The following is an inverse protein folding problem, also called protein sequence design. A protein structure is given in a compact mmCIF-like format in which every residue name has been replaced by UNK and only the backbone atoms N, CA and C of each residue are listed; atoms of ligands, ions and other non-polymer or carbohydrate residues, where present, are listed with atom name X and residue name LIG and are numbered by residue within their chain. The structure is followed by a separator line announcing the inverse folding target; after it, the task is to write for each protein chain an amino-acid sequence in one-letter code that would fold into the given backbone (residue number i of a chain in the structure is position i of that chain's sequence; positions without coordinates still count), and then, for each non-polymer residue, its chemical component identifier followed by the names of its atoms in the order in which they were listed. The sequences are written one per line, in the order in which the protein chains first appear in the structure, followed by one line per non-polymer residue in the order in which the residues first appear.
data_IF_691317812333
#
_entry.id   IF_691317812333
#
_cell.length_a   1.000
_cell.length_b   1.000
_cell.length_c   1.000
_cell.angle_alpha   90.00
_cell.angle_beta   90.00
_cell.angle_gamma   90.00
#
_symmetry.space_group_name_H-M   'P 1'
#
loop_
_entity.id
_entity.type
_entity.pdbx_description
1 polymer ?
#
# COMPACT_ATOMS: atom_id res chain seq x y z
N UNK A 1 -2.27 20.68 -34.41
CA UNK A 1 -0.81 19.80 -33.94
C UNK A 1 -0.77 20.42 -32.14
N UNK A 2 -1.42 19.58 -31.60
CA UNK A 2 -1.14 20.07 -30.20
C UNK A 2 -1.13 19.08 -29.29
N UNK A 3 -0.17 18.17 -29.65
CA UNK A 3 0.58 17.09 -28.82
C UNK A 3 0.56 17.28 -27.11
N UNK A 4 -0.48 16.86 -26.40
CA UNK A 4 -0.32 16.91 -24.89
C UNK A 4 1.05 15.92 -24.59
N UNK A 5 1.58 16.36 -24.11
CA UNK A 5 2.39 15.44 -23.10
C UNK A 5 2.16 14.64 -22.30
N UNK A 6 2.03 13.20 -22.34
CA UNK A 6 2.05 11.86 -21.82
C UNK A 6 1.86 12.21 -20.24
N UNK A 7 0.52 11.94 -20.20
CA UNK A 7 0.17 11.20 -18.36
C UNK A 7 0.71 9.88 -18.96
N UNK A 8 2.13 10.04 -18.11
CA UNK A 8 2.89 8.65 -17.76
C UNK A 8 2.43 7.95 -16.98
N UNK A 9 1.80 6.78 -17.05
CA UNK A 9 1.33 5.55 -16.30
C UNK A 9 2.43 5.56 -15.45
N UNK A 10 2.41 4.84 -14.52
CA UNK A 10 4.00 4.31 -14.16
C UNK A 10 4.45 2.96 -14.96
N UNK A 11 5.51 3.12 -15.94
CA UNK A 11 5.78 1.99 -16.32
C UNK A 11 6.72 0.99 -15.37
N UNK A 12 6.00 -0.19 -15.52
CA UNK A 12 6.43 -1.19 -14.56
C UNK A 12 8.13 -1.00 -14.49
N UNK A 13 8.85 -0.93 -15.15
CA UNK A 13 10.13 -0.70 -15.31
C UNK A 13 10.47 0.74 -13.70
N UNK A 14 10.20 1.27 -13.22
CA UNK A 14 10.27 2.63 -12.35
C UNK A 14 9.64 2.40 -11.03
N UNK A 15 9.10 0.76 -10.67
CA UNK A 15 8.97 0.27 -9.40
C UNK A 15 10.04 -0.73 -8.64
N UNK A 16 10.63 -0.41 -7.67
CA UNK A 16 11.49 -1.52 -7.04
C UNK A 16 11.24 -2.70 -6.51
N UNK A 17 9.99 -3.23 -7.90
CA UNK A 17 9.88 -4.67 -7.01
C UNK A 17 10.47 -5.63 -7.98
N UNK A 18 10.97 -6.45 -8.32
CA UNK A 18 11.38 -7.47 -8.78
C UNK A 18 10.09 -8.70 -9.79
N UNK A 19 9.88 -8.63 -10.65
CA UNK A 19 8.65 -9.51 -11.39
C UNK A 19 7.84 -8.53 -11.59
N UNK A 20 7.06 -9.09 -12.17
CA UNK A 20 5.09 -8.62 -12.77
C UNK A 20 4.22 -7.91 -11.02
N UNK A 21 4.04 -6.81 -11.02
CA UNK A 21 2.95 -6.07 -10.29
C UNK A 21 1.51 -6.48 -10.33
N UNK A 22 1.07 -7.56 -9.59
CA UNK A 22 -0.27 -7.85 -9.42
C UNK A 22 -1.16 -6.94 -9.11
N UNK A 23 -0.96 -5.71 -8.13
CA UNK A 23 -1.92 -5.19 -7.81
C UNK A 23 -1.74 -3.61 -7.74
N UNK A 24 -1.78 -2.63 -8.41
CA UNK A 24 -1.32 -1.41 -8.03
C UNK A 24 -2.80 -0.51 -7.40
N UNK A 25 -2.47 -0.04 -6.41
CA UNK A 25 -3.32 1.02 -5.64
C UNK A 25 -2.76 2.65 -5.39
N UNK A 26 -3.33 3.57 -5.51
CA UNK A 26 -3.13 5.08 -5.46
C UNK A 26 -4.27 5.20 -4.63
N UNK A 27 -3.53 5.66 -3.11
CA UNK A 27 -4.15 6.13 -1.68
C UNK A 27 -3.85 7.39 -1.64
N UNK A 28 -4.11 8.20 -0.98
CA UNK A 28 -4.47 9.55 0.15
C UNK A 28 -3.01 9.99 0.37
N UNK A 29 -2.19 9.01 0.81
CA UNK A 29 -0.91 9.31 1.52
C UNK A 29 0.50 7.80 0.65
N UNK A 30 -0.03 8.21 -0.15
CA UNK A 30 0.80 7.16 -1.54
C UNK A 30 0.50 6.10 -2.03
N UNK A 31 1.07 5.17 -3.06
CA UNK A 31 0.48 4.21 -3.75
C UNK A 31 1.16 3.03 -3.28
N UNK A 32 0.42 1.88 -3.44
CA UNK A 32 0.95 0.93 -2.57
C UNK A 32 0.84 -0.60 -4.40
N UNK A 33 2.16 -0.97 -4.49
CA UNK A 33 1.98 -1.65 -5.71
C UNK A 33 2.94 -3.12 -4.93
N UNK A 34 2.18 -4.34 -5.20
CA UNK A 34 2.39 -5.95 -4.78
C UNK A 34 2.61 -6.69 -5.74
N UNK A 35 3.57 -7.19 -5.70
CA UNK A 35 4.53 -7.84 -6.51
C UNK A 35 4.61 -9.32 -6.26
N UNK A 36 5.11 -10.30 -6.63
CA UNK A 36 5.07 -12.16 -6.42
C UNK A 36 5.39 -12.11 -5.41
N UNK A 37 6.55 -11.45 -4.54
CA UNK A 37 7.29 -11.76 -3.69
C UNK A 37 7.61 -10.36 -2.68
N UNK A 38 6.97 -9.83 -2.85
CA UNK A 38 6.99 -8.11 -2.19
C UNK A 38 6.18 -7.34 -2.62
N UNK A 39 5.98 -6.27 -1.34
CA UNK A 39 5.34 -4.79 -1.91
C UNK A 39 6.35 -3.61 -1.79
N UNK A 40 5.84 -2.64 -2.41
CA UNK A 40 6.59 -1.46 -2.28
C UNK A 40 5.27 -0.42 -2.09
N UNK A 41 5.82 0.40 -1.49
CA UNK A 41 5.30 1.52 -0.58
C UNK A 41 5.74 3.20 -1.46
N UNK A 42 5.18 3.59 -2.36
CA UNK A 42 5.39 4.69 -2.90
C UNK A 42 4.82 6.18 -1.87
N UNK A 43 5.22 6.76 -1.13
CA UNK A 43 4.99 8.02 -0.39
C UNK A 43 4.82 8.95 -1.00
N UNK A 44 3.99 9.73 -1.02
CA UNK A 44 3.66 11.08 -1.83
C UNK A 44 4.70 12.04 -1.28
N UNK A 45 5.18 12.95 -1.71
CA UNK A 45 6.22 13.82 -1.00
C UNK A 45 6.08 14.55 -0.31
N UNK A 46 4.89 15.06 0.70
CA UNK A 46 3.96 15.42 1.59
C UNK A 46 4.10 14.32 2.95
N UNK A 47 4.54 13.22 2.96
CA UNK A 47 4.60 12.12 3.58
C UNK A 47 6.18 12.50 4.90
N UNK A 48 5.78 12.11 5.34
CA UNK A 48 6.71 12.02 6.69
C UNK A 48 7.81 10.63 6.75
N UNK A 49 7.36 9.94 5.83
CA UNK A 49 7.69 8.48 5.79
C UNK A 49 8.37 8.57 4.64
N UNK A 50 9.62 7.86 4.25
CA UNK A 50 10.37 7.55 3.20
C UNK A 50 9.54 6.26 2.49
N UNK A 51 10.01 6.10 1.02
CA UNK A 51 8.96 5.16 0.53
C UNK A 51 9.66 3.86 1.08
N UNK A 52 9.23 2.97 0.94
CA UNK A 52 9.24 1.43 2.02
C UNK A 52 8.63 0.03 0.54
N UNK A 53 10.35 -0.31 0.50
CA UNK A 53 10.18 -1.85 0.53
C UNK A 53 10.10 -3.04 1.57
N UNK A 54 9.59 -4.24 1.18
CA UNK A 54 9.08 -5.18 1.89
C UNK A 54 8.95 -6.48 1.42
N UNK A 55 9.72 -6.88 2.11
CA UNK A 55 9.86 -8.95 1.19
C UNK A 55 8.43 -9.57 2.19
N UNK A 56 7.66 -10.35 1.46
CA UNK A 56 6.72 -10.94 2.19
C UNK A 56 7.21 -11.91 3.41
N UNK A 57 8.20 -12.39 2.88
CA UNK A 57 8.71 -13.39 4.33
C UNK A 57 9.10 -12.44 5.86
N UNK A 58 8.81 -10.84 5.44
CA UNK A 58 8.75 -10.12 6.63
C UNK A 58 7.33 -9.74 7.08
N UNK A 59 6.04 -10.13 6.42
CA UNK A 59 4.70 -9.49 6.39
C UNK A 59 3.99 -10.80 7.86
N UNK A 60 3.77 -10.02 8.57
CA UNK A 60 3.09 -11.05 9.77
C UNK A 60 1.29 -11.06 9.37
N UNK A 61 1.18 -9.95 9.26
CA UNK A 61 -0.65 -9.79 9.15
C UNK A 61 -0.97 -8.34 7.78
N UNK A 62 -2.18 -8.27 7.52
CA UNK A 62 -2.51 -7.14 6.92
C UNK A 62 -3.82 -6.53 7.02
N UNK A 63 -4.03 -5.54 8.32
CA UNK A 63 -5.25 -4.82 8.13
C UNK A 63 -5.55 -3.93 7.71
N UNK A 64 -7.28 -4.80 7.07
CA UNK A 64 -7.84 -3.65 6.26
C UNK A 64 -9.06 -3.34 7.04
N UNK A 65 -9.03 -1.84 7.26
CA UNK A 65 -10.29 -1.51 8.68
C UNK A 65 -11.25 -0.45 7.41
N UNK A 66 -12.85 -0.75 7.57
CA UNK A 66 -13.40 0.20 6.66
C UNK A 66 -14.23 1.33 7.46
N UNK A 67 -13.60 2.24 7.64
CA UNK A 67 -14.16 3.40 8.28
C UNK A 67 -15.37 4.48 7.54
N UNK A 68 -16.20 5.29 8.43
CA UNK A 68 -16.89 5.81 7.54
C UNK A 68 -16.22 7.02 6.92
N UNK A 69 -15.09 7.71 7.92
CA UNK A 69 -14.46 8.77 7.25
C UNK A 69 -13.45 8.57 6.55
N UNK A 70 -12.33 7.97 6.91
CA UNK A 70 -10.97 7.99 6.32
C UNK A 70 -10.70 6.19 7.07
N UNK A 71 -10.86 5.07 5.89
CA UNK A 71 -10.19 3.49 5.60
C UNK A 71 -8.90 3.79 5.88
N UNK A 72 -8.54 2.46 5.99
CA UNK A 72 -6.99 1.83 6.10
C UNK A 72 -6.47 0.86 5.49
N UNK A 73 -5.47 0.53 5.22
CA UNK A 73 -4.38 -0.84 5.22
C UNK A 73 -2.92 -0.62 5.95
N UNK A 74 -2.86 -1.33 6.28
CA UNK A 74 -2.04 -1.31 7.61
C UNK A 74 -1.04 -3.20 7.60
N UNK A 75 0.14 -3.12 6.91
CA UNK A 75 0.96 -4.01 6.95
C UNK A 75 1.60 -4.11 8.39
N UNK A 76 1.20 -5.17 8.85
CA UNK A 76 1.81 -5.73 10.30
C UNK A 76 3.50 -6.68 9.87
N UNK A 77 4.54 -5.51 9.70
CA UNK A 77 6.01 -6.18 9.42
C UNK A 77 6.61 -7.19 10.75
N UNK A 78 7.40 -7.55 10.62
CA UNK A 78 8.17 -8.62 11.38
C UNK A 78 9.52 -6.88 11.84
N UNK A 79 9.95 -6.72 12.76
CA UNK A 79 10.94 -6.01 13.44
C UNK A 79 10.30 -4.24 13.43
N UNK A 80 9.01 -4.44 12.88
CA UNK A 80 8.01 -2.87 13.14
C UNK A 80 7.13 -3.14 13.92
N UNK A 81 7.08 -1.99 14.70
CA UNK A 81 5.81 -1.94 15.63
C UNK A 81 4.41 -1.02 14.74
N UNK A 82 3.70 -1.41 14.46
CA UNK A 82 2.47 -1.09 14.49
C UNK A 82 1.49 -0.36 14.76
N UNK A 83 1.36 0.93 14.62
CA UNK A 83 0.66 2.18 15.31
C UNK A 83 -0.52 1.85 15.11
N UNK A 84 -1.39 2.39 16.65
CA UNK A 84 -2.51 2.43 17.15
C UNK A 84 -3.60 3.04 16.65
N UNK A 85 -4.79 2.16 15.73
CA UNK A 85 -6.01 3.40 16.20
C UNK A 85 -6.77 3.31 17.15
N UNK A 86 -7.43 4.50 16.75
CA UNK A 86 -8.94 4.76 17.95
C UNK A 86 -9.97 4.72 16.79
N UNK A 87 -11.02 4.66 18.34
CA UNK A 87 -12.28 5.06 17.92
C UNK A 87 -12.68 6.41 16.81
N UNK A 88 -11.80 7.57 17.03
CA UNK A 88 -11.33 9.00 16.35
C UNK A 88 -10.13 8.60 15.72
N UNK A 89 -9.43 8.16 15.17
CA UNK A 89 -8.35 8.11 14.97
C UNK A 89 -7.76 7.11 13.95
N UNK A 90 -7.56 7.25 13.01
CA UNK A 90 -6.49 6.12 12.21
C UNK A 90 -5.07 6.10 13.01
N UNK A 91 -4.61 4.92 12.30
CA UNK A 91 -3.18 4.22 12.82
C UNK A 91 -2.46 5.35 12.01
N UNK A 92 -1.15 6.02 12.51
CA UNK A 92 -0.24 6.43 10.77
C UNK A 92 1.31 5.76 11.68
N UNK A 93 1.75 4.96 10.40
CA UNK A 93 2.95 4.54 10.90
C UNK A 93 3.88 4.62 9.25
N UNK A 94 5.22 3.93 9.34
CA UNK A 94 5.71 3.30 7.59
C UNK A 94 5.01 2.54 7.50
N UNK A 95 4.07 1.92 7.85
CA UNK A 95 3.57 0.12 6.94
C UNK A 95 2.14 0.93 6.90
N UNK A 96 1.63 2.34 7.10
CA UNK A 96 -0.35 2.28 7.02
C UNK A 96 -0.28 3.56 5.20
N UNK A 97 -1.20 2.98 5.27
CA UNK A 97 -1.82 3.75 3.98
C UNK A 97 -3.20 3.93 4.31
N UNK A 98 -3.44 5.37 3.70
CA UNK A 98 -4.87 5.60 3.93
C UNK A 98 -5.98 5.95 2.60
N UNK A 99 -7.35 5.54 2.84
CA UNK A 99 -7.92 5.60 1.37
C UNK A 99 -9.02 6.19 2.01
N UNK A 100 -9.76 6.19 0.61
CA UNK A 100 -11.17 6.88 0.95
C UNK A 100 -12.13 6.05 0.51
N UNK A 101 -13.49 5.89 -0.14
CA UNK A 101 -14.78 4.92 -0.46
C UNK A 101 -14.22 4.25 -1.75
N UNK A 102 -13.49 5.33 -2.80
CA UNK A 102 -14.04 4.85 -3.65
C UNK A 102 -12.43 3.87 -4.27
N UNK A 103 -11.70 3.62 -3.40
CA UNK A 103 -10.67 2.54 -3.39
C UNK A 103 -10.81 1.43 -2.69
N UNK A 104 -11.49 1.18 -1.86
CA UNK A 104 -12.14 -0.11 -0.78
C UNK A 104 -11.88 -1.42 -2.30
N UNK A 105 -12.48 -1.33 -3.19
CA UNK A 105 -11.82 -2.88 -3.67
C UNK A 105 -10.48 -2.75 -4.31
N UNK A 106 -10.06 -1.80 -4.52
CA UNK A 106 -8.44 -2.05 -4.91
C UNK A 106 -7.67 -2.40 -3.77
N UNK A 107 -8.30 -1.53 -2.54
CA UNK A 107 -7.39 -1.87 -1.16
C UNK A 107 -7.96 -3.56 -0.64
N UNK A 108 -8.65 -3.84 -1.08
CA UNK A 108 -9.33 -5.30 -0.48
C UNK A 108 -8.13 -6.31 -1.36
N UNK A 109 -8.18 -5.99 -2.70
CA UNK A 109 -7.29 -7.27 -3.79
C UNK A 109 -5.97 -6.65 -3.16
N UNK A 110 -5.46 -6.06 -2.76
CA UNK A 110 -4.21 -5.48 -2.32
C UNK A 110 -3.96 -6.19 -0.97
N UNK A 111 -5.04 -6.28 -0.22
CA UNK A 111 -4.62 -6.89 1.30
C UNK A 111 -4.80 -8.59 0.61
N UNK A 112 -5.93 -8.87 -0.12
CA UNK A 112 -5.99 -10.67 -0.61
C UNK A 112 -4.53 -10.68 -1.00
N UNK A 113 -3.91 -10.03 -1.97
CA UNK A 113 -2.66 -10.55 -3.08
C UNK A 113 -1.51 -10.27 -1.80
N UNK A 114 -1.18 -9.59 -0.95
CA UNK A 114 -0.60 -9.91 0.15
C UNK A 114 -0.69 -10.46 1.19
N UNK A 115 -1.75 -11.21 1.57
CA UNK A 115 -1.88 -12.29 2.29
C UNK A 115 -1.67 -13.71 1.66
N UNK A 116 -2.34 -13.74 0.31
CA UNK A 116 -1.43 -14.98 -0.37
C UNK A 116 -0.26 -14.99 -0.37
N UNK A 117 0.56 -13.95 -1.20
CA UNK A 117 1.89 -13.57 -0.87
C UNK A 117 2.72 -14.09 0.28
N UNK A 118 2.50 -13.68 1.14
CA UNK A 118 3.11 -13.84 2.48
C UNK A 118 2.68 -15.10 3.59
N UNK A 119 1.49 -15.95 3.00
CA UNK A 119 0.79 -17.32 3.44
C UNK A 119 0.35 -16.52 4.90
N UNK A 120 -0.19 -15.62 5.03
CA UNK A 120 -0.46 -15.35 6.41
C UNK A 120 -2.65 -15.14 6.04
N UNK A 121 -2.97 -15.70 6.57
CA UNK A 121 -4.46 -15.60 6.74
C UNK A 121 -5.51 -16.08 7.76
#
# INVERSE_FOLDING_TARGET
MVDLPGRTEPSDDEVPIDGDVAVTCAFQDGSLYVGESALYIDRAGRSRFDDKYIDFAGVRDVTYERRLVISYLQIEQDGVEAAEGSLLSTPVDENTLHFGRGKRDCARRARDAIRDGAGVW
#
